data_IF_068702931787
#
_entry.id   IF_068702931787
#
_cell.length_a   1.000
_cell.length_b   1.000
_cell.length_c   1.000
_cell.angle_alpha   90.00
_cell.angle_beta   90.00
_cell.angle_gamma   90.00
#
_symmetry.space_group_name_H-M   'P 1'
#
loop_
_entity.id
_entity.type
_entity.pdbx_description
1 polymer ?
#
# COMPACT_ATOMS: atom_id res chain seq x y z
N UNK A 1 -18.71 -6.38 3.70
CA UNK A 1 -17.56 -6.98 2.90
C UNK A 1 -16.62 -6.65 2.70
N UNK A 2 -15.79 -6.72 2.65
CA UNK A 2 -14.49 -6.40 2.54
C UNK A 2 -12.90 -6.66 1.29
N UNK A 3 -11.64 -6.14 0.81
CA UNK A 3 -10.86 -6.14 0.10
C UNK A 3 -9.83 -6.17 0.97
N UNK A 4 -8.70 -7.91 1.25
CA UNK A 4 -7.49 -7.60 1.32
C UNK A 4 -6.33 -7.54 0.54
N UNK A 5 -5.55 -6.43 0.45
CA UNK A 5 -4.25 -6.32 -0.14
C UNK A 5 -3.15 -6.95 0.19
N UNK A 6 -2.63 -8.43 0.11
CA UNK A 6 -1.69 -9.09 0.59
C UNK A 6 -0.54 -8.76 -0.44
N UNK A 7 -0.79 -8.62 -2.02
CA UNK A 7 0.15 -8.75 -2.44
C UNK A 7 1.60 -7.93 -2.47
N UNK A 8 3.26 -8.80 -2.13
CA UNK A 8 4.08 -8.05 -2.08
C UNK A 8 5.38 -8.67 -1.97
N UNK A 9 6.57 -8.35 -2.16
CA UNK A 9 8.08 -8.61 -2.82
C UNK A 9 9.09 -8.29 -1.60
N UNK A 10 10.30 -8.96 -1.28
CA UNK A 10 10.93 -8.14 -0.64
C UNK A 10 11.95 -7.63 -1.79
N UNK A 11 12.90 -6.62 -1.68
CA UNK A 11 14.21 -6.34 -2.60
C UNK A 11 14.51 -5.07 -1.60
N UNK A 12 16.02 -4.75 -2.71
CA UNK A 12 16.25 -3.31 -2.04
C UNK A 12 17.80 -3.52 -1.97
N UNK A 13 18.79 -2.84 -1.23
CA UNK A 13 20.15 -3.19 -1.10
C UNK A 13 20.53 -1.31 -0.79
N UNK A 14 21.72 -1.55 -0.71
CA UNK A 14 22.66 -0.02 -0.25
C UNK A 14 22.09 1.04 -1.63
N UNK A 15 21.60 2.19 -1.39
CA UNK A 15 20.99 3.04 -1.91
C UNK A 15 21.68 3.59 -3.16
N UNK A 16 22.92 4.06 -3.24
CA UNK A 16 23.78 3.65 -4.28
C UNK A 16 24.57 2.98 -4.86
N UNK A 17 24.17 1.30 -4.57
CA UNK A 17 24.04 0.39 -5.84
C UNK A 17 23.11 -0.57 -5.80
N UNK A 18 21.79 -0.13 -5.94
CA UNK A 18 20.06 -0.94 -5.91
C UNK A 18 19.94 -0.17 -7.15
N UNK A 19 19.58 -1.36 -8.13
CA UNK A 19 19.37 -0.75 -9.88
C UNK A 19 18.21 0.04 -9.95
N UNK A 20 17.40 0.62 -10.87
CA UNK A 20 16.21 0.93 -11.17
C UNK A 20 15.54 0.35 -11.32
N UNK A 21 15.49 -0.69 -11.88
CA UNK A 21 14.72 -2.08 -11.83
C UNK A 21 14.25 -2.68 -10.90
N UNK A 22 14.96 -3.09 -9.96
CA UNK A 22 14.37 -3.67 -9.00
C UNK A 22 14.16 -2.42 -8.33
N UNK A 23 14.41 -1.46 -7.72
CA UNK A 23 13.70 -0.11 -7.37
C UNK A 23 12.12 -0.63 -7.56
N UNK A 24 11.75 0.18 -9.07
CA UNK A 24 10.78 -0.14 -9.86
C UNK A 24 10.17 -1.26 -9.47
N UNK A 25 10.36 -2.66 -9.26
CA UNK A 25 9.72 -3.68 -9.41
C UNK A 25 9.32 -3.55 -7.69
N UNK A 26 10.11 -3.45 -6.58
CA UNK A 26 9.23 -3.44 -5.65
C UNK A 26 8.40 -2.24 -5.14
N UNK A 27 8.63 -1.21 -5.73
CA UNK A 27 7.58 0.06 -5.23
C UNK A 27 6.53 -0.24 -6.39
N UNK A 28 6.29 -0.42 -7.33
CA UNK A 28 5.22 -0.91 -8.00
C UNK A 28 4.60 -2.28 -8.13
N UNK A 29 5.43 -3.05 -7.01
CA UNK A 29 4.03 -4.37 -6.75
C UNK A 29 3.65 -4.18 -5.34
N UNK A 30 4.51 -3.23 -4.18
CA UNK A 30 3.85 -3.16 -2.85
C UNK A 30 3.31 -1.88 -2.80
N UNK A 31 3.56 -0.73 -3.16
CA UNK A 31 3.52 0.72 -3.45
C UNK A 31 2.10 0.83 -4.36
N UNK A 32 2.40 0.96 -5.13
CA UNK A 32 1.39 1.24 -6.48
C UNK A 32 0.34 0.33 -7.08
N UNK A 33 0.64 -1.19 -6.60
CA UNK A 33 -0.15 -2.19 -6.54
C UNK A 33 -1.40 -1.46 -5.56
N UNK A 34 -0.84 -1.70 -4.25
CA UNK A 34 -2.01 -1.04 -2.89
C UNK A 34 -2.67 0.44 -3.27
N UNK A 35 -2.02 1.33 -4.36
CA UNK A 35 -2.84 2.10 -4.27
C UNK A 35 -4.12 2.18 -5.63
N UNK A 36 -3.55 0.94 -6.42
CA UNK A 36 -4.81 0.91 -7.39
C UNK A 36 -5.94 0.39 -7.32
N UNK A 37 -5.34 -1.01 -6.27
CA UNK A 37 -6.62 -1.48 -5.31
C UNK A 37 -7.29 -0.70 -4.34
N UNK A 38 -6.52 0.46 -3.47
CA UNK A 38 -7.72 0.66 -3.08
C UNK A 38 -8.49 1.86 -3.32
N UNK A 39 -8.10 2.80 -4.77
CA UNK A 39 -8.88 3.56 -5.87
C UNK A 39 -9.84 2.78 -6.23
N UNK A 40 -9.99 1.38 -6.87
CA UNK A 40 -11.04 0.63 -7.08
C UNK A 40 -11.42 0.21 -6.07
N UNK A 41 -11.47 -0.14 -4.98
CA UNK A 41 -12.50 -0.96 -3.52
C UNK A 41 -12.77 0.28 -3.40
N UNK A 42 -12.50 1.77 -3.09
CA UNK A 42 -13.45 3.01 -2.22
C UNK A 42 -14.15 3.60 -3.44
N UNK A 43 -13.97 3.41 -4.85
CA UNK A 43 -14.99 3.75 -5.86
C UNK A 43 -15.84 2.77 -5.77
N UNK A 44 -15.84 1.82 -5.47
CA UNK A 44 -17.16 0.89 -5.25
C UNK A 44 -17.56 1.04 -4.38
N UNK A 45 -17.09 1.21 -2.93
CA UNK A 45 -17.46 1.42 -1.42
C UNK A 45 -18.40 2.60 -1.77
N UNK A 46 -18.04 3.86 -2.81
CA UNK A 46 -18.57 4.42 -2.69
C UNK A 46 -19.90 4.75 -3.68
N UNK A 47 -19.97 4.03 -4.55
CA UNK A 47 -21.73 3.50 -5.14
C UNK A 47 -22.21 2.32 -4.12
N UNK A 48 -22.04 1.36 -3.39
CA UNK A 48 -22.63 0.40 -2.08
C UNK A 48 -22.95 1.83 -0.88
N UNK A 49 -22.51 2.47 -0.97
CA UNK A 49 -23.22 3.57 -0.07
C UNK A 49 -24.34 4.34 -0.13
N UNK A 50 -23.82 4.76 -2.01
CA UNK A 50 -24.94 5.36 -2.49
C UNK A 50 -26.36 4.75 -2.33
N UNK A 51 -26.11 3.46 -3.05
CA UNK A 51 -27.29 2.78 -3.15
C UNK A 51 -28.13 2.18 -2.31
N UNK A 52 -27.14 1.19 -1.42
CA UNK A 52 -27.77 0.32 -0.26
C UNK A 52 -27.43 0.87 1.20
N UNK A 53 -26.56 2.00 1.00
CA UNK A 53 -26.57 2.49 2.76
C UNK A 53 -25.51 1.61 3.04
N UNK A 54 -24.83 0.66 2.74
CA UNK A 54 -23.86 -0.11 3.36
C UNK A 54 -22.14 0.17 2.61
N UNK A 55 -21.21 -0.04 3.62
CA UNK A 55 -19.86 0.02 3.46
C UNK A 55 -19.37 -1.26 3.78
N UNK A 56 -17.94 -1.29 3.27
CA UNK A 56 -17.06 -2.62 3.22
C UNK A 56 -15.79 -1.88 4.11
N UNK A 57 -14.49 -2.79 4.39
CA UNK A 57 -13.67 -2.48 4.76
C UNK A 57 -12.33 -3.08 4.07
N UNK A 58 -11.17 -2.10 3.77
CA UNK A 58 -10.03 -1.92 2.97
C UNK A 58 -8.73 -2.34 4.26
N UNK A 59 -8.15 -3.62 4.17
CA UNK A 59 -6.90 -4.04 5.18
C UNK A 59 -6.24 -3.93 3.71
N UNK A 60 -4.89 -3.21 3.99
CA UNK A 60 -3.63 -3.20 3.33
C UNK A 60 -2.30 -3.81 4.09
N UNK A 61 -1.58 -4.54 3.18
CA UNK A 61 -0.23 -5.26 4.39
C UNK A 61 1.13 -4.28 4.01
N UNK A 62 1.32 -3.53 5.40
CA UNK A 62 2.54 -3.65 5.30
C UNK A 62 3.65 -4.42 6.04
N UNK A 63 4.43 -3.50 6.70
CA UNK A 63 5.61 -4.34 7.68
C UNK A 63 6.29 -4.11 9.17
N UNK A 64 6.47 -4.07 10.13
CA UNK A 64 6.98 -3.58 10.94
C UNK A 64 8.40 -2.57 10.07
N UNK A 65 9.21 -3.05 9.16
CA UNK A 65 9.98 -2.38 8.21
C UNK A 65 9.49 -1.04 6.89
N UNK A 66 8.47 -0.87 7.64
CA UNK A 66 7.28 0.88 7.17
C UNK A 66 7.90 1.56 8.24
N UNK A 67 7.80 1.26 9.58
CA UNK A 67 8.32 2.22 10.49
C UNK A 67 9.65 2.04 10.92
N UNK A 68 10.55 1.31 10.62
CA UNK A 68 11.80 1.39 10.67
C UNK A 68 12.70 1.41 9.62
N UNK A 69 13.93 1.78 9.65
CA UNK A 69 14.80 1.29 8.70
C UNK A 69 15.77 -0.05 8.76
N UNK A 70 15.76 -1.20 8.06
CA UNK A 70 17.03 -2.15 8.26
C UNK A 70 17.61 -1.85 6.86
N UNK A 71 18.84 -2.62 7.37
CA UNK A 71 20.07 -2.82 6.84
C UNK A 71 19.81 -3.54 5.15
N UNK A 72 20.04 -3.05 3.99
CA UNK A 72 19.34 -3.12 2.49
C UNK A 72 17.93 -3.71 2.27
N UNK A 73 17.52 -3.02 3.63
CA UNK A 73 16.09 -3.20 3.00
C UNK A 73 15.17 -1.24 1.86
N UNK A 74 16.13 -1.19 1.52
CA UNK A 74 15.94 0.39 1.00
C UNK A 74 14.88 0.79 0.11
N UNK A 75 14.31 -0.03 -1.01
CA UNK A 75 13.31 -0.34 -1.61
C UNK A 75 11.98 -0.54 -0.87
N UNK A 76 12.19 -1.96 -0.22
CA UNK A 76 11.01 -2.72 0.70
C UNK A 76 10.60 -1.89 1.87
N UNK A 77 11.56 -1.06 2.56
CA UNK A 77 11.54 -0.05 3.79
C UNK A 77 10.33 1.03 2.79
N UNK A 78 11.08 1.70 1.69
CA UNK A 78 10.24 2.62 1.49
C UNK A 78 8.80 2.49 1.26
N UNK A 79 8.78 1.31 0.20
CA UNK A 79 7.50 0.69 -0.26
C UNK A 79 6.83 0.23 1.00
N UNK A 80 7.06 -0.22 2.39
CA UNK A 80 6.29 -0.28 3.40
C UNK A 80 5.65 0.66 4.30
N UNK A 81 6.31 1.70 3.77
CA UNK A 81 6.24 3.44 4.77
C UNK A 81 5.38 3.68 4.15
N UNK A 82 5.44 3.65 2.41
CA UNK A 82 4.42 4.65 1.59
C UNK A 82 2.79 3.79 2.25
N UNK A 83 3.03 2.17 2.08
CA UNK A 83 1.65 1.98 2.43
C UNK A 83 1.24 2.28 4.47
N UNK A 84 2.14 2.23 4.74
CA UNK A 84 1.29 2.97 6.19
C UNK A 84 0.76 4.14 5.98
N UNK A 85 1.47 5.40 5.53
CA UNK A 85 0.68 6.39 5.57
C UNK A 85 -0.11 6.66 4.30
N UNK A 86 -0.04 6.16 2.95
CA UNK A 86 -1.08 5.94 1.82
C UNK A 86 -2.59 5.61 2.58
N UNK A 87 -2.75 4.41 3.65
CA UNK A 87 -3.70 3.53 4.52
C UNK A 87 -4.24 4.63 5.61
N UNK A 88 -3.17 5.19 6.64
CA UNK A 88 -3.60 6.54 7.44
C UNK A 88 -4.41 7.20 6.60
N UNK A 89 -4.17 7.87 5.52
CA UNK A 89 -4.45 9.47 4.63
C UNK A 89 -5.90 8.32 4.09
N UNK A 90 -6.18 7.61 3.61
CA UNK A 90 -7.09 7.19 3.40
C UNK A 90 -8.18 6.98 4.38
N UNK A 91 -7.87 6.45 5.39
CA UNK A 91 -8.62 6.25 6.81
C UNK A 91 -8.82 7.77 7.08
N UNK A 92 -8.67 8.99 6.91
CA UNK A 92 -8.79 10.31 7.03
C UNK A 92 -9.42 10.93 6.45
N UNK A 93 -9.40 10.75 4.93
CA UNK A 93 -10.24 11.33 3.86
C UNK A 93 -11.62 10.41 3.19
N UNK A 94 -12.07 9.36 4.15
CA UNK A 94 -13.19 8.45 3.78
C UNK A 94 -13.35 7.70 4.86
N UNK A 95 -12.86 8.23 6.02
CA UNK A 95 -13.47 7.81 7.69
C UNK A 95 -14.76 8.65 7.90
N UNK A 96 -15.38 8.65 8.75
CA UNK A 96 -16.44 9.37 9.32
C UNK A 96 -16.22 10.87 10.05
#
# INVERSE_FOLDING_TARGET
DGVVHSAGVGGGGPIHLLPDEEWDRVVDVNLKATFLVMRAALAADALLFEHLGQRGAIVTLSSVEGLEGTAGGSAYNASKGGVVLLTKNAAIDYGP
#
